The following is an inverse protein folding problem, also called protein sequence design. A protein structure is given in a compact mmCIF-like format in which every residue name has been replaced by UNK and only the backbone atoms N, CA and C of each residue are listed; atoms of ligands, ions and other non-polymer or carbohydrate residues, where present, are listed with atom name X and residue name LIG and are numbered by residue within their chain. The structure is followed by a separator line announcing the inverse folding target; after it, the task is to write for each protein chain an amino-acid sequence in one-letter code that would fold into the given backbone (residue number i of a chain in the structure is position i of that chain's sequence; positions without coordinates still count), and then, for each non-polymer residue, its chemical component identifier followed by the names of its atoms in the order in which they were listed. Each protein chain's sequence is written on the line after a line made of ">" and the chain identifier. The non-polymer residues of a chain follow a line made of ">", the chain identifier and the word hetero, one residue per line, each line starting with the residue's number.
data_IF_169126078900
#
_entry.id   IF_169126078900
#
_cell.length_a   1.000
_cell.length_b   1.000
_cell.length_c   1.000
_cell.angle_alpha   90.00
_cell.angle_beta   90.00
_cell.angle_gamma   90.00
#
_symmetry.space_group_name_H-M   'P 1'
#
loop_
_entity.id
_entity.type
_entity.pdbx_description
1 polymer ?
#
# COMPACT_ATOMS: atom_id res chain seq x y z
N UNK A 1 -23.15 17.60 11.95
CA UNK A 1 -22.26 17.90 10.60
C UNK A 1 -20.79 17.88 10.70
N UNK A 2 -20.35 16.87 10.03
CA UNK A 2 -18.60 17.77 10.24
C UNK A 2 -18.20 18.79 9.85
N UNK A 3 -16.99 19.10 10.49
CA UNK A 3 -16.52 20.54 9.76
C UNK A 3 -15.42 20.67 8.78
N UNK A 4 -15.16 21.23 7.78
CA UNK A 4 -14.16 21.02 6.57
C UNK A 4 -12.70 21.02 7.95
N UNK A 5 -12.45 21.53 8.88
CA UNK A 5 -11.35 20.85 9.67
C UNK A 5 -11.30 19.45 10.38
N UNK A 6 -12.23 19.04 10.59
CA UNK A 6 -12.44 17.95 10.86
C UNK A 6 -12.34 16.59 9.70
N UNK A 7 -13.00 16.97 8.50
CA UNK A 7 -12.47 16.19 7.37
C UNK A 7 -11.39 16.02 7.01
N UNK A 8 -10.32 17.62 7.47
CA UNK A 8 -8.84 17.91 6.57
C UNK A 8 -8.15 16.59 7.57
N UNK A 9 -8.36 16.44 9.15
CA UNK A 9 -8.14 15.69 10.52
C UNK A 9 -8.23 13.98 9.90
N UNK A 10 -9.69 13.98 9.64
CA UNK A 10 -9.87 12.81 9.29
C UNK A 10 -8.87 12.11 8.20
N UNK A 11 -9.47 12.85 7.07
CA UNK A 11 -8.78 12.15 5.80
C UNK A 11 -7.35 12.11 5.72
N UNK A 12 -6.32 12.85 7.28
CA UNK A 12 -5.16 12.86 6.67
C UNK A 12 -4.80 11.25 7.65
N UNK A 13 -5.72 11.25 8.47
CA UNK A 13 -5.41 10.25 9.96
C UNK A 13 -5.52 8.51 9.19
N UNK A 14 -6.32 8.68 8.44
CA UNK A 14 -6.67 7.89 7.70
C UNK A 14 -5.54 7.40 6.81
N UNK A 15 -5.23 8.23 5.88
CA UNK A 15 -4.31 7.83 4.73
C UNK A 15 -3.29 7.79 5.39
N UNK A 16 -2.27 8.49 6.04
CA UNK A 16 -1.40 8.02 7.12
C UNK A 16 -1.40 6.65 7.56
N UNK A 17 -2.50 5.96 8.21
CA UNK A 17 -2.70 4.89 8.43
C UNK A 17 -2.68 3.48 7.57
N UNK A 18 -2.99 4.18 6.59
CA UNK A 18 -3.54 3.15 5.19
C UNK A 18 -2.36 2.98 4.51
N UNK A 19 -1.40 4.10 4.06
CA UNK A 19 -0.24 4.25 3.37
C UNK A 19 0.92 3.24 4.37
N UNK A 20 1.09 3.54 5.75
CA UNK A 20 1.73 2.80 7.04
C UNK A 20 2.08 1.66 6.93
N UNK A 21 0.28 0.87 6.93
CA UNK A 21 0.42 -0.77 6.98
C UNK A 21 0.63 -1.17 5.37
N UNK A 22 0.38 -0.09 4.56
CA UNK A 22 0.54 -1.00 2.91
C UNK A 22 2.39 -1.16 2.98
N UNK A 23 2.85 -0.01 3.38
CA UNK A 23 4.34 -0.14 3.66
C UNK A 23 4.37 -1.38 4.71
N UNK A 24 4.22 -2.03 5.39
CA UNK A 24 4.25 -2.94 6.14
C UNK A 24 5.29 -2.40 7.70
N UNK A 25 4.96 -1.08 7.73
CA UNK A 25 5.79 0.34 8.76
C UNK A 25 4.40 0.00 10.37
N UNK A 26 4.85 -0.65 11.42
CA UNK A 26 4.33 -0.14 12.63
C UNK A 26 4.51 1.38 13.09
N UNK A 27 3.81 1.68 13.58
CA UNK A 27 3.48 3.00 14.24
C UNK A 27 4.75 3.63 14.61
N UNK A 28 5.75 2.98 15.71
CA UNK A 28 7.39 2.63 15.97
C UNK A 28 8.18 2.95 14.87
N UNK A 29 8.21 2.41 13.58
CA UNK A 29 8.93 2.42 12.54
C UNK A 29 8.41 3.79 11.90
N UNK A 30 7.58 3.58 11.82
CA UNK A 30 7.04 4.96 10.80
C UNK A 30 7.72 6.15 11.36
N UNK A 31 7.24 6.51 12.77
CA UNK A 31 7.66 7.40 13.97
C UNK A 31 9.54 7.39 13.67
N UNK A 32 10.02 6.49 13.81
CA UNK A 32 11.62 6.37 13.81
C UNK A 32 12.18 6.92 12.47
N UNK A 33 11.69 6.71 11.28
CA UNK A 33 11.95 7.03 10.16
C UNK A 33 11.44 8.61 9.87
N UNK A 34 10.53 9.01 10.47
CA UNK A 34 9.55 10.90 10.88
C UNK A 34 10.62 11.67 11.79
N UNK A 35 11.66 11.38 12.23
CA UNK A 35 11.96 11.63 13.82
C UNK A 35 11.11 12.06 14.98
N UNK A 36 10.25 11.57 14.96
CA UNK A 36 8.92 11.88 15.73
C UNK A 36 8.51 10.56 17.02
N UNK A 37 8.32 11.61 18.27
CA UNK A 37 7.32 10.03 18.93
C UNK A 37 6.63 9.36 18.52
N UNK A 38 6.60 8.25 18.93
CA UNK A 38 5.36 7.18 18.76
C UNK A 38 4.06 8.02 18.99
N UNK A 39 3.88 8.85 20.24
CA UNK A 39 3.01 9.26 20.83
C UNK A 39 2.49 10.29 19.82
N UNK A 40 3.58 11.19 19.53
CA UNK A 40 3.14 12.10 18.48
C UNK A 40 2.06 11.44 17.49
N UNK A 41 2.31 10.50 16.55
CA UNK A 41 2.26 9.56 15.41
C UNK A 41 1.01 8.99 16.07
N UNK A 42 0.87 8.36 17.68
CA UNK A 42 -0.50 7.96 17.14
C UNK A 42 -1.71 9.43 17.74
N UNK A 43 -1.21 10.27 18.31
CA UNK A 43 -2.27 11.88 18.27
C UNK A 43 -2.87 11.84 17.10
N UNK A 44 -1.66 12.02 15.89
CA UNK A 44 -2.32 12.19 14.43
C UNK A 44 -2.91 11.11 13.40
N UNK A 45 -2.64 9.88 13.95
CA UNK A 45 -3.34 8.90 13.62
C UNK A 45 -4.92 8.82 14.28
N UNK A 46 -5.03 9.42 15.72
CA UNK A 46 -6.46 9.28 16.05
C UNK A 46 -7.57 11.01 15.62
N UNK A 47 -6.51 11.71 15.10
CA UNK A 47 -7.16 12.99 15.14
C UNK A 47 -6.90 13.79 15.78
N UNK A 48 -6.07 13.96 17.45
CA UNK A 48 -6.19 14.71 18.66
C UNK A 48 -5.10 15.61 17.99
N UNK A 49 -4.07 15.71 16.96
CA UNK A 49 -3.21 16.56 17.03
C UNK A 49 -2.85 17.27 15.22
N UNK A 50 -2.62 17.80 14.90
CA UNK A 50 -2.35 18.38 14.08
C UNK A 50 -0.99 18.39 13.21
N UNK A 51 -0.37 18.84 12.34
CA UNK A 51 1.02 18.31 12.13
C UNK A 51 1.38 19.78 10.63
N UNK A 52 2.71 20.56 10.75
CA UNK A 52 3.01 21.53 10.20
C UNK A 52 3.40 20.87 8.44
N UNK A 53 3.01 21.95 7.65
CA UNK A 53 3.39 21.81 6.35
C UNK A 53 4.88 21.10 6.31
N UNK A 54 5.58 21.17 7.07
CA UNK A 54 7.21 20.45 6.92
C UNK A 54 6.89 18.97 7.21
N UNK A 55 6.15 18.78 8.20
CA UNK A 55 5.93 17.38 8.66
C UNK A 55 5.18 16.61 7.66
N UNK A 56 4.00 17.37 7.31
CA UNK A 56 3.36 16.89 5.86
C UNK A 56 4.71 16.49 4.91
N UNK A 57 4.95 17.25 4.05
CA UNK A 57 6.14 16.74 3.20
C UNK A 57 6.79 15.58 3.17
N UNK A 58 7.34 15.94 4.97
CA UNK A 58 8.25 14.65 4.89
C UNK A 58 7.86 13.34 5.66
N UNK A 59 6.30 13.27 5.73
CA UNK A 59 5.10 11.91 6.04
C UNK A 59 5.27 11.62 4.51
N UNK A 60 4.58 12.21 3.70
CA UNK A 60 4.47 12.31 2.15
C UNK A 60 5.53 11.43 1.20
N UNK A 61 6.72 11.88 1.57
CA UNK A 61 7.79 11.41 1.23
C UNK A 61 8.76 9.89 1.70
N UNK A 62 8.10 10.27 3.10
CA UNK A 62 8.71 8.66 3.79
C UNK A 62 7.53 7.49 3.31
N UNK A 63 6.15 7.86 3.26
CA UNK A 63 5.44 6.72 2.40
C UNK A 63 5.37 6.76 1.50
N UNK A 64 6.20 7.24 0.33
CA UNK A 64 6.53 7.78 -1.23
C UNK A 64 5.13 7.88 -1.88
N UNK A 65 4.48 8.93 -1.62
CA UNK A 65 3.33 9.65 -1.90
C UNK A 65 3.66 10.91 -2.26
N UNK A 66 2.78 11.23 -3.52
CA UNK A 66 2.30 12.92 -3.26
C UNK A 66 1.90 13.78 -1.97
N UNK A 67 1.80 14.33 -1.34
CA UNK A 67 1.14 15.14 -0.40
C UNK A 67 -0.15 15.02 -0.35
N UNK A 68 -1.11 15.97 -1.53
CA UNK A 68 -2.48 15.53 -2.15
C UNK A 68 -2.97 13.97 -1.82
N UNK A 69 -2.11 13.18 -1.86
CA UNK A 69 -2.34 11.58 -1.36
C UNK A 69 -2.90 11.13 -0.32
N UNK A 70 -2.33 12.18 1.03
CA UNK A 70 -2.58 12.45 2.14
C UNK A 70 -4.31 12.89 2.80
N UNK A 71 -4.99 13.05 1.53
CA UNK A 71 -5.74 13.99 1.64
C UNK A 71 -6.90 13.68 0.81
N UNK A 72 -6.83 12.08 0.04
CA UNK A 72 -7.60 11.52 -0.70
C UNK A 72 -8.68 11.00 0.46
N UNK A 73 -10.01 11.25 -0.63
CA UNK A 73 -11.21 10.21 0.71
C UNK A 73 -11.07 8.57 -0.25
N UNK A 74 -11.14 7.69 0.84
CA UNK A 74 -10.90 6.40 0.45
C UNK A 74 -11.77 5.97 -0.62
N UNK A 75 -12.47 6.43 -0.83
CA UNK A 75 -13.62 5.65 -1.93
C UNK A 75 -12.99 5.72 -3.84
N UNK A 76 -12.05 7.27 -3.50
CA UNK A 76 -11.07 7.11 -4.64
C UNK A 76 -9.75 6.81 -4.86
N UNK A 77 -9.70 5.73 -3.67
CA UNK A 77 -8.78 4.53 -4.07
C UNK A 77 -9.08 3.34 -4.20
N UNK A 78 -9.99 2.77 -4.95
CA UNK A 78 -10.34 1.71 -5.91
C UNK A 78 -9.55 0.69 -5.91
N UNK A 79 -8.14 0.95 -4.89
CA UNK A 79 -7.63 -0.41 -5.07
C UNK A 79 -8.45 -1.95 -4.64
N UNK A 80 -8.88 -2.44 -5.47
CA UNK A 80 -9.44 -3.90 -5.64
C UNK A 80 -10.16 -4.33 -3.80
N UNK A 81 -10.86 -3.68 -3.51
CA UNK A 81 -11.99 -4.73 -2.94
C UNK A 81 -12.68 -4.50 -3.73
N UNK A 82 -12.84 -5.75 -4.75
CA UNK A 82 -13.88 -6.08 -5.06
C UNK A 82 -14.85 -6.41 -4.88
N UNK A 83 -15.50 -5.68 -4.86
CA UNK A 83 -17.12 -6.41 -4.18
C UNK A 83 -17.54 -7.97 -4.33
N UNK A 84 -18.19 -8.55 -3.26
CA UNK A 84 -18.05 -9.79 -3.17
C UNK A 84 -18.97 -10.45 -4.64
N UNK A 85 -20.15 -9.21 -4.69
CA UNK A 85 -21.03 -10.01 -5.73
C UNK A 85 -20.06 -9.48 -7.24
N UNK A 86 -19.52 -8.63 -7.52
CA UNK A 86 -18.67 -8.56 -8.23
C UNK A 86 -17.62 -9.98 -8.72
N UNK A 87 -16.75 -9.99 -7.42
CA UNK A 87 -16.30 -10.99 -7.48
C UNK A 87 -16.70 -12.24 -7.85
N UNK A 88 -17.60 -12.94 -7.95
CA UNK A 88 -18.44 -13.61 -7.85
C UNK A 88 -19.29 -13.82 -9.67
N UNK A 89 -19.54 -12.55 -10.07
CA UNK A 89 -20.01 -12.63 -11.15
C UNK A 89 -18.56 -12.48 -12.34
N UNK A 90 -17.65 -11.92 -11.60
CA UNK A 90 -16.23 -12.02 -12.41
C UNK A 90 -15.32 -13.64 -12.90
N UNK A 91 -15.84 -14.29 -11.42
CA UNK A 91 -15.47 -15.94 -10.98
C UNK A 91 -16.85 -16.63 -12.56
N UNK A 92 -18.12 -16.18 -12.19
CA UNK A 92 -18.60 -16.92 -13.10
C UNK A 92 -18.66 -17.01 -14.96
N UNK A 93 -18.04 -15.32 -14.93
CA UNK A 93 -17.36 -15.02 -16.20
C UNK A 93 -15.97 -15.70 -16.79
N UNK A 94 -15.74 -15.43 -15.57
CA UNK A 94 -13.54 -16.81 -15.97
C UNK A 94 -13.96 -18.17 -16.39
N UNK A 95 -15.46 -18.98 -15.63
CA UNK A 95 -15.92 -20.40 -15.74
C UNK A 95 -16.22 -20.87 -17.01
N UNK A 96 -17.02 -19.15 -17.81
CA UNK A 96 -17.33 -19.52 -19.44
C UNK A 96 -16.14 -19.25 -20.12
N UNK A 97 -15.49 -18.97 -19.74
CA UNK A 97 -13.84 -18.51 -20.71
C UNK A 97 -13.44 -19.92 -21.05
N UNK A 98 -13.67 -19.75 -22.90
CA UNK A 98 -12.60 -21.32 -23.47
C UNK A 98 -11.32 -21.86 -22.65
N UNK A 99 -11.24 -22.63 -22.05
CA UNK A 99 -9.88 -23.42 -21.63
C UNK A 99 -8.93 -23.14 -22.48
N UNK A 100 -8.92 -23.37 -23.67
CA UNK A 100 -8.05 -22.93 -24.83
C UNK A 100 -7.61 -21.56 -24.83
N UNK A 101 -8.30 -20.59 -24.34
CA UNK A 101 -8.26 -19.42 -24.59
C UNK A 101 -7.20 -18.98 -23.14
N UNK A 102 -7.36 -19.67 -22.17
CA UNK A 102 -6.81 -19.42 -21.33
C UNK A 102 -5.24 -20.44 -20.87
N UNK A 103 -5.58 -21.68 -21.73
CA UNK A 103 -3.96 -22.10 -21.95
C UNK A 103 -3.41 -20.73 -22.91
N UNK A 104 -3.65 -20.74 -24.26
CA UNK A 104 -2.99 -19.30 -24.74
C UNK A 104 -2.35 -18.73 -24.28
N UNK A 105 -2.82 -17.78 -23.38
CA UNK A 105 -2.59 -16.82 -22.36
C UNK A 105 -1.45 -17.35 -21.28
N UNK A 106 -1.50 -18.43 -20.56
CA UNK A 106 -1.03 -18.80 -19.66
C UNK A 106 0.57 -19.53 -20.51
N UNK A 107 0.15 -20.11 -21.45
CA UNK A 107 1.29 -20.46 -22.05
C UNK A 107 2.57 -19.29 -22.81
N UNK A 108 1.76 -17.96 -23.06
CA UNK A 108 2.22 -17.22 -23.74
C UNK A 108 3.26 -16.11 -22.71
N UNK A 109 2.23 -16.36 -20.95
CA UNK A 109 3.35 -15.51 -20.09
C UNK A 109 3.86 -16.08 -19.77
N UNK A 110 3.94 -17.40 -19.25
CA UNK A 110 4.67 -18.41 -18.38
C UNK A 110 6.41 -18.23 -18.58
N UNK A 111 7.00 -18.59 -19.39
CA UNK A 111 8.44 -18.05 -20.00
C UNK A 111 8.73 -16.52 -19.26
N UNK A 112 8.01 -15.41 -19.04
CA UNK A 112 7.95 -14.13 -18.51
C UNK A 112 8.29 -14.14 -17.19
N UNK A 113 6.69 -14.76 -16.35
CA UNK A 113 7.17 -15.31 -15.33
C UNK A 113 8.22 -16.26 -14.46
N UNK A 114 8.61 -17.23 -15.79
CA UNK A 114 9.50 -18.55 -14.69
C UNK A 114 10.56 -16.89 -15.32
N UNK A 115 10.98 -16.45 -15.83
CA UNK A 115 12.22 -14.96 -15.70
C UNK A 115 12.26 -14.40 -14.32
N UNK A 116 11.40 -14.05 -14.35
CA UNK A 116 10.72 -13.08 -12.80
C UNK A 116 10.68 -13.88 -11.84
N UNK A 117 10.28 -15.30 -11.91
CA UNK A 117 10.66 -15.67 -10.11
C UNK A 117 12.38 -16.03 -10.19
N UNK A 118 12.69 -16.68 -11.10
CA UNK A 118 14.36 -16.66 -11.58
C UNK A 118 15.26 -15.73 -11.21
N UNK A 119 14.92 -14.41 -11.34
CA UNK A 119 16.00 -13.70 -10.66
C UNK A 119 15.27 -13.22 -9.15
N UNK A 120 13.76 -13.02 -8.68
CA UNK A 120 13.90 -13.02 -7.40
C UNK A 120 14.55 -13.94 -6.30
N UNK A 121 14.08 -14.97 -7.06
CA UNK A 121 15.42 -16.33 -6.39
C UNK A 121 16.52 -16.00 -6.04
N UNK A 122 17.37 -15.95 -7.28
CA UNK A 122 18.47 -14.99 -7.18
C UNK A 122 18.80 -14.30 -6.76
N UNK A 123 17.72 -13.04 -5.77
CA UNK A 123 18.52 -11.92 -5.80
C UNK A 123 18.31 -12.25 -4.12
N UNK A 124 17.22 -13.00 -3.85
CA UNK A 124 17.01 -13.65 -2.37
C UNK A 124 18.18 -14.53 -1.91
N UNK A 125 18.54 -15.41 -3.00
CA UNK A 125 19.86 -15.96 -2.48
C UNK A 125 21.49 -15.66 -2.20
N UNK A 126 21.50 -14.32 -3.22
CA UNK A 126 22.50 -13.34 -2.96
C UNK A 126 22.10 -12.40 -1.93
N UNK A 127 21.04 -12.05 -1.37
CA UNK A 127 21.47 -11.43 -0.11
C UNK A 127 21.40 -12.30 1.16
N UNK A 128 20.77 -13.62 1.06
CA UNK A 128 21.30 -14.97 2.14
C UNK A 128 22.72 -14.81 2.20
N UNK A 129 23.41 -15.48 0.98
CA UNK A 129 25.15 -15.45 1.15
C UNK A 129 26.12 -14.63 1.37
N UNK A 130 25.26 -13.06 1.44
CA UNK A 130 26.23 -12.25 2.16
C UNK A 130 25.96 -12.03 3.37
N UNK A 131 24.70 -12.38 3.97
CA UNK A 131 24.58 -12.22 5.14
C UNK A 131 25.21 -13.23 5.92
N UNK A 132 25.64 -14.49 5.13
CA UNK A 132 26.53 -15.81 5.63
C UNK A 132 27.69 -15.72 5.55
N UNK A 133 28.13 -14.52 4.96
CA UNK A 133 30.39 -14.35 4.86
C UNK A 133 30.08 -13.00 5.58
N UNK A 134 29.44 -12.28 6.24
CA UNK A 134 29.76 -11.30 7.03
C UNK A 134 29.18 -11.77 8.16
#
# INVERSE_FOLDING_TARGET
>A
METDEQVCRRLLSQNIKRYRKRLGFSQLDLSLELGISTAFLSDIETCQKWVSPKTLAKIAKTLKIEVYELFKPEEADHGTEIDPDVSAEVVKYLDSVDDTLVKQITHSIQPALERAIQRSVAKTRRYYEQQANG
#
